data_IF_772093554768
#
_entry.id   IF_772093554768
#
_cell.length_a   1.000
_cell.length_b   1.000
_cell.length_c   1.000
_cell.angle_alpha   90.00
_cell.angle_beta   90.00
_cell.angle_gamma   90.00
#
_symmetry.space_group_name_H-M   'P 1'
#
loop_
_entity.id
_entity.type
_entity.pdbx_description
1 polymer ?
#
# COMPACT_ATOMS: atom_id res chain seq x y z
N UNK A 1 5.22 20.47 -5.44
CA UNK A 1 4.93 19.39 -4.34
C UNK A 1 4.14 18.14 -5.22
N UNK A 2 3.28 18.73 -5.49
CA UNK A 2 2.36 17.53 -6.57
C UNK A 2 3.18 16.25 -7.06
N UNK A 3 3.64 17.13 -8.36
CA UNK A 3 4.49 16.45 -9.21
C UNK A 3 5.85 15.55 -8.54
N UNK A 4 6.30 15.63 -7.58
CA UNK A 4 7.41 14.97 -7.10
C UNK A 4 6.74 13.87 -6.38
N UNK A 5 5.16 13.78 -5.84
CA UNK A 5 4.45 12.93 -4.94
C UNK A 5 4.03 12.05 -6.21
N UNK A 6 3.57 12.75 -7.29
CA UNK A 6 3.15 12.01 -8.22
C UNK A 6 4.39 10.52 -8.80
N UNK A 7 5.60 11.53 -9.23
CA UNK A 7 6.99 10.78 -9.61
C UNK A 7 7.30 9.54 -8.53
N UNK A 8 7.14 9.95 -6.67
CA UNK A 8 7.19 8.80 -6.27
C UNK A 8 6.18 7.49 -6.02
N UNK A 9 4.91 8.27 -6.29
CA UNK A 9 4.20 6.91 -6.57
C UNK A 9 4.20 5.79 -7.90
N UNK A 10 4.79 7.01 -8.98
CA UNK A 10 4.76 5.84 -10.14
C UNK A 10 6.29 4.99 -10.34
N UNK A 11 7.38 5.79 -9.36
CA UNK A 11 8.31 4.93 -9.73
C UNK A 11 8.09 3.96 -8.23
N UNK A 12 7.46 3.74 -7.58
CA UNK A 12 7.31 3.19 -6.00
C UNK A 12 6.53 2.00 -6.51
N UNK A 13 5.44 2.33 -7.65
CA UNK A 13 4.47 0.99 -8.21
C UNK A 13 4.93 0.37 -8.88
N UNK A 14 5.79 0.95 -9.80
CA UNK A 14 6.64 0.14 -11.18
C UNK A 14 8.05 -0.51 -10.36
N UNK A 15 8.38 -0.40 -9.58
CA UNK A 15 9.76 -1.37 -8.73
C UNK A 15 8.56 -1.92 -7.43
N UNK A 16 7.73 -2.21 -7.09
CA UNK A 16 6.84 -2.88 -6.10
C UNK A 16 6.22 -4.09 -7.66
N UNK A 17 6.13 -3.76 -8.63
CA UNK A 17 5.75 -4.70 -9.74
C UNK A 17 6.53 -5.16 -10.17
N UNK A 18 7.39 -4.61 -10.70
CA UNK A 18 8.93 -5.24 -11.13
C UNK A 18 9.37 -6.07 -10.29
N UNK A 19 9.25 -6.23 -8.89
CA UNK A 19 9.70 -7.29 -8.09
C UNK A 19 8.72 -8.31 -8.34
N UNK A 20 7.67 -8.17 -7.66
CA UNK A 20 6.35 -9.25 -7.68
C UNK A 20 6.52 -10.11 -8.73
N UNK A 21 6.33 -9.71 -10.01
CA UNK A 21 6.36 -10.43 -11.65
C UNK A 21 8.04 -11.03 -11.56
N UNK A 22 9.21 -10.10 -11.25
CA UNK A 22 10.32 -10.74 -11.99
C UNK A 22 10.78 -11.56 -10.94
N UNK A 23 10.46 -11.51 -9.61
CA UNK A 23 10.78 -12.79 -8.85
C UNK A 23 9.71 -13.62 -8.87
N UNK A 24 8.66 -13.71 -9.72
CA UNK A 24 7.89 -14.95 -9.78
C UNK A 24 8.59 -15.59 -11.08
N UNK A 25 8.67 -14.74 -12.23
CA UNK A 25 9.40 -15.16 -13.07
C UNK A 25 10.73 -16.31 -12.42
N UNK A 26 11.53 -15.36 -12.06
CA UNK A 26 13.04 -16.24 -11.73
C UNK A 26 12.66 -17.44 -11.18
N UNK A 27 11.69 -17.76 -9.90
CA UNK A 27 11.69 -18.63 -9.26
C UNK A 27 10.81 -19.39 -9.47
N UNK A 28 9.90 -19.41 -10.43
CA UNK A 28 9.15 -20.16 -11.49
C UNK A 28 10.28 -21.34 -12.64
N UNK A 29 11.21 -20.73 -12.64
CA UNK A 29 12.36 -21.37 -13.73
C UNK A 29 13.04 -22.13 -12.96
N UNK A 30 13.36 -21.86 -11.62
CA UNK A 30 14.13 -22.93 -10.88
C UNK A 30 13.53 -23.72 -9.72
N UNK A 31 12.12 -23.65 -9.22
CA UNK A 31 10.69 -24.15 -8.38
C UNK A 31 10.93 -25.78 -9.06
N UNK A 32 12.21 -26.17 -9.76
CA UNK A 32 11.62 -27.92 -10.14
C UNK A 32 10.35 -28.23 -9.98
N UNK A 33 8.91 -27.52 -10.14
CA UNK A 33 7.44 -28.09 -10.33
C UNK A 33 7.19 -27.77 -8.42
N UNK A 34 7.99 -27.22 -7.71
CA UNK A 34 7.38 -27.27 -6.26
C UNK A 34 6.86 -25.50 -6.17
N UNK A 35 6.27 -25.40 -6.76
CA UNK A 35 5.15 -23.83 -6.84
C UNK A 35 5.44 -22.87 -5.40
N UNK A 36 5.35 -24.16 -4.13
CA UNK A 36 5.45 -23.25 -3.07
C UNK A 36 6.51 -22.35 -2.39
N UNK A 37 8.08 -22.83 -3.73
CA UNK A 37 9.13 -22.34 -3.11
C UNK A 37 8.84 -21.54 -4.11
N UNK A 38 8.18 -20.96 -5.32
CA UNK A 38 7.80 -19.44 -5.98
C UNK A 38 6.98 -18.70 -4.93
N UNK A 39 6.08 -19.18 -4.51
CA UNK A 39 5.27 -18.23 -3.40
C UNK A 39 5.64 -17.65 -2.41
N UNK A 40 6.69 -18.73 -1.90
CA UNK A 40 7.40 -18.03 -0.72
C UNK A 40 8.28 -17.04 -1.17
N UNK A 41 9.09 -17.01 -2.05
CA UNK A 41 10.31 -16.23 -2.74
C UNK A 41 9.37 -15.11 -3.33
N UNK A 42 8.48 -15.20 -3.68
CA UNK A 42 7.62 -13.46 -4.26
C UNK A 42 7.03 -13.40 -2.78
N UNK A 43 6.38 -13.52 -1.85
CA UNK A 43 6.21 -13.30 -0.68
C UNK A 43 7.26 -12.87 -0.07
N UNK A 44 8.47 -12.94 0.19
CA UNK A 44 10.01 -12.17 0.62
C UNK A 44 10.52 -11.35 -0.08
N UNK A 45 10.38 -11.52 -1.47
CA UNK A 45 11.43 -10.67 -2.23
C UNK A 45 10.19 -9.50 -2.29
N UNK A 46 8.68 -9.15 -2.45
CA UNK A 46 7.78 -8.53 -2.26
C UNK A 46 7.79 -7.54 -0.95
N UNK A 47 8.04 -8.34 0.35
CA UNK A 47 8.28 -7.42 1.07
C UNK A 47 9.26 -6.65 2.03
N UNK A 48 10.76 -7.34 1.40
CA UNK A 48 11.97 -6.88 1.52
C UNK A 48 11.74 -5.58 0.79
N UNK A 49 11.40 -5.29 -0.56
CA UNK A 49 11.48 -4.24 -1.68
C UNK A 49 10.28 -3.29 -0.66
N UNK A 50 9.12 -3.39 -0.99
CA UNK A 50 8.59 -2.73 -0.13
C UNK A 50 8.81 -2.00 0.84
N UNK A 51 9.30 -2.50 1.88
CA UNK A 51 9.93 -2.03 3.22
C UNK A 51 10.97 -0.73 2.60
N UNK A 52 11.33 -1.39 1.53
CA UNK A 52 13.06 -0.29 1.20
C UNK A 52 11.96 0.73 0.26
N UNK A 53 11.40 1.01 -0.40
CA UNK A 53 10.49 1.25 -1.23
C UNK A 53 9.54 2.78 0.07
N UNK A 54 9.20 1.97 0.26
CA UNK A 54 8.23 2.98 2.04
C UNK A 54 9.05 3.36 2.31
N UNK A 55 10.38 3.39 3.11
CA UNK A 55 11.47 4.12 3.80
C UNK A 55 11.76 5.12 2.64
N UNK A 56 12.11 4.36 1.55
CA UNK A 56 12.81 5.56 0.41
C UNK A 56 11.72 6.53 0.16
N UNK A 57 10.81 6.04 -0.04
CA UNK A 57 9.79 7.55 -0.80
C UNK A 57 8.90 7.85 0.20
N UNK A 58 8.66 7.53 1.41
CA UNK A 58 7.76 7.71 2.35
C UNK A 58 7.35 9.42 2.68
N UNK A 59 8.90 10.42 2.57
CA UNK A 59 9.17 11.55 2.95
C UNK A 59 8.32 12.35 1.47
N UNK A 60 8.04 11.81 0.23
CA UNK A 60 7.22 12.42 -0.48
C UNK A 60 5.90 11.62 -0.55
N UNK A 61 5.86 10.59 -1.13
CA UNK A 61 4.46 9.87 -0.94
C UNK A 61 4.95 8.29 -0.94
N UNK A 62 4.16 7.35 -0.63
CA UNK A 62 4.24 6.01 -0.64
C UNK A 62 2.77 5.07 -0.26
N UNK A 63 1.42 5.65 -0.91
CA UNK A 63 0.44 4.84 -0.95
C UNK A 63 0.54 3.45 -1.80
N UNK A 64 1.19 3.75 -3.21
CA UNK A 64 1.50 2.63 -3.95
C UNK A 64 0.38 1.59 -4.14
N UNK A 65 -1.06 2.20 -4.25
CA UNK A 65 -1.99 1.22 -4.03
C UNK A 65 -3.23 2.67 -3.77
N UNK A 66 -4.32 2.21 -5.00
CA UNK A 66 -5.29 3.11 -5.38
C UNK A 66 -6.27 2.71 -3.69
N UNK A 67 -6.68 2.29 -3.20
CA UNK A 67 -7.40 1.81 -2.10
C UNK A 67 -6.61 2.96 -1.45
N UNK A 68 -5.18 2.61 -0.74
CA UNK A 68 -4.93 3.52 0.29
C UNK A 68 -4.98 4.77 0.26
N UNK A 69 -4.96 4.94 -1.29
CA UNK A 69 -4.95 6.93 -2.08
C UNK A 69 -6.27 7.06 -1.31
N UNK A 70 -7.76 6.04 -1.54
CA UNK A 70 -9.23 6.71 -1.36
C UNK A 70 -8.99 6.78 0.12
N UNK A 71 -8.73 6.04 1.13
CA UNK A 71 -8.76 6.08 2.31
C UNK A 71 -8.39 7.09 3.19
N UNK A 72 -7.23 7.49 2.72
CA UNK A 72 -6.29 8.99 2.98
C UNK A 72 -6.89 10.29 2.24
N UNK A 73 -7.70 10.11 1.37
CA UNK A 73 -8.68 11.22 1.25
C UNK A 73 -9.98 11.37 1.67
N UNK A 74 -10.71 9.75 2.21
CA UNK A 74 -11.62 10.17 2.85
C UNK A 74 -11.28 10.45 4.23
N UNK A 75 -10.00 9.84 4.57
CA UNK A 75 -9.71 10.84 5.97
C UNK A 75 -9.41 12.11 6.03
N UNK A 76 -9.14 12.76 5.17
CA UNK A 76 -8.77 14.29 5.03
C UNK A 76 -6.90 14.41 4.42
N UNK A 77 -6.67 13.18 4.66
CA UNK A 77 -4.94 13.26 4.73
C UNK A 77 -4.60 13.91 3.60
N UNK A 78 -5.14 13.73 2.18
CA UNK A 78 -4.97 14.22 1.46
C UNK A 78 -6.29 14.56 0.04
N UNK A 79 -5.53 16.20 -0.71
CA UNK A 79 -7.35 17.04 -1.42
C UNK A 79 -8.04 15.77 -2.23
N UNK A 80 -9.00 15.46 -2.44
CA UNK A 80 -9.54 14.83 -3.60
C UNK A 80 -9.36 15.35 -4.92
N UNK A 81 -8.79 16.90 -5.05
CA UNK A 81 -8.33 16.84 -6.53
C UNK A 81 -6.85 15.94 -6.66
N UNK A 82 -6.49 15.55 -6.03
CA UNK A 82 -5.04 14.82 -5.92
C UNK A 82 -5.27 13.42 -6.31
N UNK A 83 -6.61 12.36 -5.81
CA UNK A 83 -6.71 11.38 -5.98
C UNK A 83 -6.83 11.17 -7.27
N UNK A 84 -7.50 11.41 -8.89
CA UNK A 84 -7.38 10.67 -9.39
C UNK A 84 -5.71 11.09 -10.30
N UNK A 85 -5.02 11.82 -10.02
CA UNK A 85 -3.45 11.85 -10.37
C UNK A 85 -3.50 10.91 -9.68
N UNK A 86 -3.12 10.71 -8.08
CA UNK A 86 -2.59 9.64 -8.07
C UNK A 86 -2.70 8.16 -8.49
N UNK A 87 -3.81 7.90 -8.81
CA UNK A 87 -4.39 6.46 -9.32
C UNK A 87 -3.86 6.28 -10.40
N UNK A 88 -3.57 7.50 -11.50
CA UNK A 88 -3.24 7.66 -12.73
C UNK A 88 -1.91 7.05 -12.34
N UNK A 89 -1.05 7.91 -11.45
CA UNK A 89 0.39 7.43 -11.73
C UNK A 89 1.00 6.20 -10.58
N UNK A 90 0.30 5.42 -10.03
CA UNK A 90 0.13 4.30 -9.54
C UNK A 90 0.02 3.21 -10.79
N UNK A 91 -1.29 3.19 -11.66
CA UNK A 91 -1.44 2.31 -12.42
C UNK A 91 -0.48 2.50 -13.42
N UNK A 92 -0.06 3.72 -14.16
CA UNK A 92 1.38 3.77 -14.99
C UNK A 92 2.43 2.91 -14.85
N UNK A 93 2.70 3.12 -13.15
CA UNK A 93 3.77 2.74 -12.83
C UNK A 93 3.99 1.25 -12.92
N UNK A 94 2.53 0.73 -11.83
CA UNK A 94 2.77 -0.65 -12.15
C UNK A 94 2.33 -1.31 -13.47
N UNK A 95 2.02 -0.69 -14.34
CA UNK A 95 1.98 -1.29 -16.05
C UNK A 95 3.51 -1.53 -16.56
N UNK A 96 4.51 -0.09 -16.07
CA UNK A 96 5.57 -0.17 -16.62
C UNK A 96 6.25 -1.43 -15.51
N UNK A 97 6.13 -1.41 -14.39
CA UNK A 97 7.16 -2.70 -13.69
C UNK A 97 6.75 -4.19 -14.26
N UNK A 98 5.61 -4.03 -14.21
CA UNK A 98 5.22 -5.66 -15.44
C UNK A 98 6.06 -5.67 -16.68
N UNK A 99 6.04 -4.67 -17.52
CA UNK A 99 6.62 -4.81 -18.71
C UNK A 99 8.04 -5.18 -18.63
N UNK A 100 8.19 -4.07 -17.46
CA UNK A 100 9.84 -4.10 -17.10
C UNK A 100 10.58 -5.28 -16.90
N UNK A 101 9.33 -6.11 -15.50
CA UNK A 101 9.59 -7.57 -15.55
C UNK A 101 9.71 -8.29 -16.69
N UNK A 102 9.17 -8.50 -17.71
CA UNK A 102 8.69 -9.65 -18.76
C UNK A 102 9.94 -8.77 -19.37
N UNK A 103 10.73 -7.88 -20.15
CA UNK A 103 11.61 -7.38 -20.13
C UNK A 103 12.97 -8.18 -19.77
N UNK A 104 12.80 -8.08 -18.35
CA UNK A 104 14.14 -8.49 -17.71
C UNK A 104 14.52 -10.01 -17.44
N UNK A 105 13.52 -10.73 -18.35
CA UNK A 105 13.75 -11.84 -18.38
C UNK A 105 13.99 -12.52 -20.17
N UNK A 106 13.75 -11.70 -20.69
CA UNK A 106 13.72 -11.84 -22.30
C UNK A 106 12.39 -12.33 -22.88
N UNK A 107 11.15 -12.05 -22.41
CA UNK A 107 10.04 -12.24 -22.08
C UNK A 107 9.25 -11.45 -23.17
N UNK A 108 8.10 -11.49 -24.02
CA UNK A 108 7.52 -10.29 -24.68
C UNK A 108 6.86 -8.95 -23.57
N UNK A 109 7.09 -7.51 -23.93
CA UNK A 109 6.77 -6.81 -22.99
C UNK A 109 5.63 -6.95 -22.23
N UNK A 110 4.76 -7.13 -23.27
CA UNK A 110 2.86 -7.67 -22.85
C UNK A 110 2.65 -8.73 -23.31
N UNK A 111 2.24 -9.19 -22.46
CA UNK A 111 1.67 -11.10 -22.67
C UNK A 111 0.05 -11.14 -21.50
N UNK A 112 -1.23 -10.88 -22.64
CA UNK A 112 -2.75 -11.06 -21.82
C UNK A 112 -2.83 -12.02 -21.12
N UNK A 113 -2.46 -12.50 -19.35
CA UNK A 113 -2.87 -13.26 -18.92
C UNK A 113 -4.27 -13.97 -19.08
N UNK A 114 -3.96 -15.57 -18.88
CA UNK A 114 -5.11 -16.58 -19.10
C UNK A 114 -5.28 -17.03 -17.54
N UNK A 115 -4.60 -16.52 -16.68
CA UNK A 115 -4.71 -16.96 -15.69
C UNK A 115 -6.08 -16.42 -14.60
N UNK A 116 -6.77 -17.93 -14.15
CA UNK A 116 -8.20 -17.89 -14.04
C UNK A 116 -7.66 -17.20 -12.62
N UNK A 117 -8.79 -16.48 -12.11
CA UNK A 117 -8.53 -16.13 -10.63
C UNK A 117 -10.08 -15.24 -9.88
N UNK A 118 -10.60 -16.70 -9.86
CA UNK A 118 -11.98 -16.47 -10.03
C UNK A 118 -12.91 -17.39 -8.56
N UNK A 119 -14.23 -17.49 -7.69
CA UNK A 119 -14.27 -18.24 -7.20
C UNK A 119 -14.66 -16.96 -5.36
N UNK A 120 -15.38 -17.86 -4.80
CA UNK A 120 -15.80 -17.07 -3.29
C UNK A 120 -14.65 -17.09 -2.52
N UNK A 121 -13.69 -17.96 -2.43
CA UNK A 121 -12.74 -17.91 -1.66
C UNK A 121 -11.17 -17.00 -1.97
N UNK A 122 -10.87 -16.86 -3.37
CA UNK A 122 -10.33 -16.12 -3.84
C UNK A 122 -10.98 -14.33 -3.94
N UNK A 123 -11.89 -14.53 -3.99
CA UNK A 123 -12.82 -12.83 -3.30
C UNK A 123 -12.74 -12.64 -2.09
N UNK A 124 -13.52 -13.60 -1.14
CA UNK A 124 -12.76 -13.64 0.61
C UNK A 124 -10.98 -13.37 0.81
N UNK A 125 -10.42 -13.70 -0.11
CA UNK A 125 -9.03 -13.57 -0.25
C UNK A 125 -8.39 -12.00 0.14
N UNK A 126 -8.91 -11.67 -1.18
CA UNK A 126 -8.56 -10.27 -1.41
C UNK A 126 -9.36 -9.19 -0.07
N UNK A 127 -10.95 -9.74 0.00
CA UNK A 127 -11.39 -8.72 1.10
C UNK A 127 -10.47 -8.59 2.18
N UNK A 128 -10.29 -9.67 2.63
CA UNK A 128 -9.52 -9.82 3.82
C UNK A 128 -7.76 -9.45 3.69
N UNK A 129 -7.49 -9.82 2.75
CA UNK A 129 -5.54 -8.84 2.34
C UNK A 129 -6.04 -7.42 2.80
N UNK A 130 -6.98 -6.68 1.71
CA UNK A 130 -7.47 -5.36 1.77
C UNK A 130 -7.83 -4.93 3.19
N UNK A 131 -8.61 -5.53 3.90
CA UNK A 131 -9.27 -5.14 5.00
C UNK A 131 -7.96 -4.91 5.86
N UNK A 132 -7.33 -5.66 6.32
CA UNK A 132 -5.88 -6.10 6.92
C UNK A 132 -4.83 -5.06 6.68
N UNK A 133 -4.52 -5.02 5.72
CA UNK A 133 -3.85 -4.00 4.89
C UNK A 133 -3.67 -2.62 5.44
N UNK A 134 -5.36 -2.05 5.33
CA UNK A 134 -5.79 -0.67 5.93
C UNK A 134 -5.55 -0.44 7.09
N UNK A 135 -6.03 -1.91 8.02
CA UNK A 135 -6.03 -2.08 9.43
C UNK A 135 -4.69 -1.80 10.13
N UNK A 136 -3.64 -2.81 9.53
CA UNK A 136 -2.49 -2.34 9.51
C UNK A 136 -1.68 -1.14 9.44
N UNK A 137 -1.81 -0.58 8.76
CA UNK A 137 -1.79 1.15 8.40
C UNK A 137 -2.36 1.78 9.61
N UNK A 138 -3.33 1.98 9.30
CA UNK A 138 -4.45 3.02 10.05
C UNK A 138 -3.91 2.47 11.83
N UNK A 139 -3.31 1.05 12.38
CA UNK A 139 -3.20 0.98 13.82
C UNK A 139 -1.89 1.55 13.99
N UNK A 140 -1.15 0.97 13.25
CA UNK A 140 0.64 1.30 13.11
C UNK A 140 1.12 2.96 13.39
N UNK A 141 0.24 3.63 12.20
CA UNK A 141 0.11 5.20 11.99
C UNK A 141 -0.29 5.45 13.09
N UNK A 142 -0.83 5.45 14.11
CA UNK A 142 -1.49 5.49 15.38
C UNK A 142 -0.31 5.57 16.53
N UNK A 143 -0.09 4.42 16.42
CA UNK A 143 0.74 3.85 17.70
C UNK A 143 2.05 4.05 17.91
N UNK A 144 2.96 3.55 16.38
CA UNK A 144 4.12 3.62 16.15
C UNK A 144 4.44 4.30 14.51
N UNK A 145 4.32 5.57 14.19
CA UNK A 145 4.76 5.82 12.46
C UNK A 145 5.30 5.44 12.00
N UNK A 146 6.59 5.93 12.83
CA UNK A 146 8.21 5.34 12.24
C UNK A 146 8.02 3.06 12.23
N UNK A 147 7.20 2.56 12.84
CA UNK A 147 7.14 1.54 12.17
C UNK A 147 6.33 0.73 11.26
N UNK A 148 5.59 1.79 10.58
CA UNK A 148 4.72 1.46 9.16
C UNK A 148 5.20 0.91 8.51
N UNK A 149 6.51 1.40 7.67
CA UNK A 149 7.14 0.46 6.58
C UNK A 149 7.31 -0.60 6.82
N UNK A 150 7.55 -1.32 8.25
CA UNK A 150 7.89 -2.57 9.00
C UNK A 150 6.47 -3.16 8.22
N UNK A 151 5.57 -2.75 9.53
CA UNK A 151 4.43 -3.65 9.88
C UNK A 151 3.84 -3.56 8.68
N UNK A 152 3.88 -2.36 7.30
CA UNK A 152 2.88 -2.85 6.31
C UNK A 152 3.75 -4.52 5.29
N UNK A 153 5.01 -4.36 5.00
CA UNK A 153 5.78 -4.81 4.33
C UNK A 153 5.80 -6.20 4.96
N UNK A 154 5.46 -6.29 6.84
CA UNK A 154 5.40 -7.97 6.60
C UNK A 154 4.13 -8.21 6.84
N UNK A 155 3.23 -7.44 6.84
CA UNK A 155 1.93 -7.92 6.50
C UNK A 155 1.70 -8.58 5.16
N UNK A 156 2.15 -7.78 4.18
CA UNK A 156 1.99 -8.00 2.68
C UNK A 156 2.62 -9.31 2.42
N UNK A 157 3.53 -9.74 2.95
CA UNK A 157 4.47 -10.60 2.71
C UNK A 157 3.74 -11.77 3.31
N UNK A 158 3.64 -11.73 4.26
CA UNK A 158 2.42 -12.71 5.22
C UNK A 158 0.80 -13.13 4.39
N UNK A 159 0.38 -11.91 3.76
CA UNK A 159 -1.33 -12.09 3.58
C UNK A 159 -0.96 -12.43 2.02
N UNK A 160 0.61 -12.45 0.90
CA UNK A 160 0.34 -13.46 0.09
C UNK A 160 0.48 -14.94 0.18
N UNK A 161 0.92 -15.26 1.80
CA UNK A 161 1.01 -16.97 2.29
C UNK A 161 -0.05 -17.35 2.47
N UNK A 162 -0.92 -16.45 3.53
CA UNK A 162 -1.59 -17.06 3.89
C UNK A 162 -3.55 -16.64 3.44
N UNK A 163 -3.54 -15.87 2.36
CA UNK A 163 -4.24 -15.80 1.38
C UNK A 163 -4.81 -16.31 -0.07
N UNK A 164 -5.67 -17.29 -0.55
CA UNK A 164 -5.95 -17.87 -1.12
C UNK A 164 -5.83 -17.34 -2.73
N UNK A 165 -6.45 -15.92 -2.86
CA UNK A 165 -5.56 -14.96 -3.73
C UNK A 165 -4.17 -14.76 -3.90
N UNK A 166 -3.26 -14.78 -3.03
CA UNK A 166 -2.06 -14.31 -2.87
C UNK A 166 -1.89 -13.08 -2.77
N UNK A 167 -2.69 -12.41 -2.28
CA UNK A 167 -2.87 -10.79 -1.86
C UNK A 167 -2.75 -9.37 -2.86
N UNK A 168 -2.93 -9.87 -3.80
CA UNK A 168 -3.29 -8.56 -4.58
C UNK A 168 -3.42 -6.95 -3.83
N UNK A 169 -4.56 -6.93 -3.16
CA UNK A 169 -5.44 -6.22 -2.35
C UNK A 169 -4.91 -4.75 -2.55
N UNK A 170 -4.89 -4.59 -4.17
CA UNK A 170 -4.30 -3.45 -4.89
C UNK A 170 -4.87 -3.21 -6.13
N UNK A 171 -5.72 -2.59 -6.62
CA UNK A 171 -5.97 -2.22 -8.20
C UNK A 171 -5.23 -1.86 -9.17
N UNK A 172 -4.15 -1.47 -8.86
CA UNK A 172 -3.10 -0.71 -9.65
C UNK A 172 -2.41 -2.13 -10.01
N UNK A 173 -2.07 -3.15 -8.87
CA UNK A 173 -1.43 -4.23 -9.00
C UNK A 173 -2.78 -5.43 -9.59
N UNK A 174 -3.78 -5.21 -9.95
CA UNK A 174 -5.32 -6.43 -10.11
C UNK A 174 -4.81 -5.52 -11.85
N UNK A 175 -5.26 -4.53 -12.05
CA UNK A 175 -5.15 -4.00 -13.40
C UNK A 175 -3.38 -4.38 -14.21
N UNK A 176 -2.60 -4.14 -13.94
CA UNK A 176 -1.64 -4.29 -14.33
C UNK A 176 -0.86 -5.53 -14.72
N UNK A 177 -1.24 -6.82 -13.61
CA UNK A 177 -1.03 -7.87 -13.86
C UNK A 177 -1.85 -8.98 -14.70
N UNK A 178 -2.55 -8.04 -15.70
CA UNK A 178 -3.33 -8.41 -16.72
C UNK A 178 -2.21 -8.80 -17.94
N UNK A 179 -1.40 -8.00 -17.89
CA UNK A 179 -0.01 -7.49 -19.33
C UNK A 179 1.38 -8.89 -18.70
N UNK A 180 1.17 -9.80 -18.24
CA UNK A 180 2.07 -11.10 -17.57
C UNK A 180 1.50 -12.24 -17.55
N UNK A 181 1.62 -12.99 -18.97
CA UNK A 181 0.52 -14.49 -19.06
C UNK A 181 1.84 -15.73 -17.69
N UNK A 182 2.51 -15.09 -16.94
CA UNK A 182 3.13 -15.81 -15.51
C UNK A 182 2.37 -16.15 -14.58
N UNK A 183 3.16 -16.68 -13.78
CA UNK A 183 2.35 -17.27 -12.84
C UNK A 183 1.60 -16.46 -11.66
N UNK A 184 2.24 -15.34 -11.88
CA UNK A 184 1.75 -13.63 -11.42
C UNK A 184 0.33 -13.09 -12.38
N UNK A 185 0.28 -13.77 -13.27
CA UNK A 185 -0.86 -13.23 -13.74
C UNK A 185 -2.19 -13.19 -13.54
N UNK A 186 -3.57 -12.59 -14.23
CA UNK A 186 -4.67 -12.69 -13.77
C UNK A 186 -5.68 -12.50 -14.99
N UNK A 187 -6.56 -13.33 -15.48
CA UNK A 187 -7.38 -12.99 -16.74
C UNK A 187 -7.98 -11.28 -16.59
N UNK A 188 -8.22 -10.57 -17.94
CA UNK A 188 -9.01 -9.73 -17.49
C UNK A 188 -10.24 -9.43 -17.21
N UNK A 189 -10.90 -10.77 -17.69
CA UNK A 189 -12.60 -10.49 -17.12
C UNK A 189 -12.89 -11.14 -15.42
N UNK A 190 -11.18 -11.47 -14.68
CA UNK A 190 -11.43 -11.50 -13.05
C UNK A 190 -11.34 -10.09 -12.22
N UNK A 191 -10.49 -9.02 -13.09
CA UNK A 191 -10.14 -7.77 -13.18
C UNK A 191 -11.06 -7.33 -12.33
N UNK A 192 -12.14 -6.63 -12.78
CA UNK A 192 -13.73 -6.02 -12.40
C UNK A 192 -13.92 -6.75 -10.79
N UNK A 193 -13.91 -7.85 -10.41
CA UNK A 193 -14.26 -8.51 -9.20
C UNK A 193 -13.69 -8.45 -8.14
N UNK A 194 -12.15 -8.06 -8.65
CA UNK A 194 -10.93 -8.07 -7.60
C UNK A 194 -10.97 -6.60 -7.28
N UNK A 195 -11.12 -5.59 -7.82
CA UNK A 195 -11.22 -4.50 -7.46
C UNK A 195 -12.19 -3.90 -6.56
N UNK A 196 -13.51 -4.36 -6.77
CA UNK A 196 -15.02 -4.30 -6.19
C UNK A 196 -14.49 -4.88 -4.68
N UNK A 197 -14.22 -6.04 -4.60
CA UNK A 197 -13.88 -6.90 -3.56
C UNK A 197 -12.98 -6.12 -2.64
N UNK A 198 -12.03 -5.94 -2.66
CA UNK A 198 -10.84 -4.50 -2.34
C UNK A 198 -11.06 -3.26 -1.86
N UNK A 199 -11.87 -2.70 -2.93
CA UNK A 199 -12.45 -1.67 -2.57
C UNK A 199 -13.60 -1.57 -1.45
N UNK A 200 -14.54 -2.53 -1.13
CA UNK A 200 -15.16 -3.22 0.04
C UNK A 200 -14.20 -3.74 0.80
N UNK A 201 -12.95 -4.08 0.75
CA UNK A 201 -12.31 -4.47 2.10
C UNK A 201 -12.16 -3.29 2.67
N UNK A 202 -11.41 -2.30 2.16
CA UNK A 202 -10.60 -0.83 2.45
C UNK A 202 -11.85 -0.04 3.05
N UNK A 203 -12.95 0.20 2.72
CA UNK A 203 -13.77 0.79 2.94
C UNK A 203 -14.73 0.32 4.64
N UNK A 204 -14.40 -0.93 4.73
CA UNK A 204 -15.44 -1.39 5.33
C UNK A 204 -13.40 -1.69 6.94
N UNK A 205 -12.63 -1.66 6.35
CA UNK A 205 -11.65 -1.41 7.34
C UNK A 205 -11.55 0.02 7.70
N UNK A 206 -11.66 1.00 6.87
CA UNK A 206 -12.02 2.06 7.24
C UNK A 206 -12.90 2.54 8.08
N UNK A 207 -14.25 2.10 7.82
CA UNK A 207 -15.09 2.21 9.09
C UNK A 207 -15.17 1.38 10.43
N UNK A 208 -14.52 0.33 10.47
CA UNK A 208 -14.36 -0.84 11.32
C UNK A 208 -13.13 -0.17 12.23
N UNK A 209 -11.98 0.43 11.79
CA UNK A 209 -10.79 0.58 12.73
C UNK A 209 -11.29 2.29 13.34
N UNK A 210 -12.17 2.93 12.38
CA UNK A 210 -11.97 4.31 12.68
C UNK A 210 -12.96 4.08 13.82
N UNK A 211 -14.04 3.35 14.09
CA UNK A 211 -14.85 3.05 15.34
C UNK A 211 -14.09 2.67 16.26
N UNK A 212 -13.05 1.86 16.21
CA UNK A 212 -12.27 0.78 17.16
C UNK A 212 -11.54 1.74 18.44
N UNK A 213 -10.78 2.73 17.17
CA UNK A 213 -9.49 3.77 17.75
C UNK A 213 -10.73 4.97 18.48
N UNK A 214 -11.36 5.25 17.96
CA UNK A 214 -12.07 6.36 18.92
C UNK A 214 -12.91 6.09 19.79
N UNK A 215 -13.51 5.01 20.06
CA UNK A 215 -13.89 4.42 21.10
C UNK A 215 -12.78 4.42 22.68
N UNK A 216 -11.68 4.53 22.31
CA UNK A 216 -10.61 3.73 22.91
C UNK A 216 -10.25 5.73 23.49
N UNK A 217 -10.59 6.78 22.45
CA UNK A 217 -10.31 7.92 22.96
C UNK A 217 -11.19 8.77 23.80
N UNK A 218 -12.41 8.15 23.91
CA UNK A 218 -13.66 8.87 24.28
C UNK A 218 -13.46 8.44 26.37
N UNK A 219 -13.18 6.98 26.08
CA UNK A 219 -13.03 6.13 27.44
C UNK A 219 -11.67 7.11 28.33
N UNK A 220 -10.81 7.24 27.57
CA UNK A 220 -9.36 7.80 28.08
C UNK A 220 -9.80 9.38 28.65
N UNK A 221 -10.68 10.01 28.00
CA UNK A 221 -11.22 11.34 27.98
C UNK A 221 -12.08 11.35 29.53
N UNK A 222 -12.78 10.46 29.29
CA UNK A 222 -13.79 9.93 31.25
C UNK A 222 -12.72 9.69 32.12
N UNK A 223 -11.75 8.80 31.96
CA UNK A 223 -11.09 8.04 32.74
C UNK A 223 -9.89 9.68 33.78
N UNK A 224 -9.34 10.78 33.15
CA UNK A 224 -9.09 12.05 33.12
C UNK A 224 -9.64 12.82 33.96
N UNK A 225 -11.19 12.59 33.57
CA UNK A 225 -12.30 13.73 34.45
C UNK A 225 -12.25 13.18 36.03
N UNK A 226 -11.32 12.96 36.63
CA UNK A 226 -11.25 12.69 38.03
C UNK A 226 -11.13 14.21 38.53
N UNK A 227 -11.99 14.69 39.77
CA UNK A 227 -11.44 16.31 39.81
C UNK A 227 -9.98 16.22 40.61
N UNK A 228 -9.21 17.05 40.03
CA UNK A 228 -7.99 17.45 41.00
C UNK A 228 -6.73 17.16 40.35
N UNK A 229 -5.57 17.50 39.55
CA UNK A 229 -5.35 17.83 39.13
C UNK A 229 -4.95 19.09 37.61
N UNK A 230 -4.59 20.61 38.29
CA UNK A 230 -4.06 21.02 36.94
C UNK A 230 -2.50 21.02 36.75
N UNK A 231 -1.97 20.60 36.05
CA UNK A 231 -1.29 21.04 35.09
C UNK A 231 -0.62 19.44 34.41
N UNK A 232 -0.92 19.45 33.18
CA UNK A 232 -0.36 18.66 32.44
C UNK A 232 -0.40 19.27 31.09
N UNK A 233 0.58 19.38 29.97
CA UNK A 233 0.92 19.97 29.33
C UNK A 233 -0.13 19.05 27.52
N UNK A 234 -0.79 20.64 27.36
CA UNK A 234 -1.74 20.58 26.07
C UNK A 234 -0.71 20.14 25.15
N UNK A 235 0.04 19.17 24.30
CA UNK A 235 -0.13 18.54 23.20
C UNK A 235 -0.40 17.07 22.81
N UNK A 236 -1.39 16.96 22.86
CA UNK A 236 -2.07 15.50 22.10
C UNK A 236 -2.32 15.87 20.66
N UNK A 237 -1.57 16.39 19.92
CA UNK A 237 -1.96 16.35 18.06
C UNK A 237 -2.27 15.03 17.51
N UNK A 238 -3.57 15.09 17.12
CA UNK A 238 -4.00 13.64 16.18
C UNK A 238 -2.30 13.22 15.39
N UNK A 239 -2.59 11.97 15.54
CA UNK A 239 -1.40 11.24 14.97
C UNK A 239 -1.38 11.57 13.05
N UNK A 240 -0.59 12.00 13.28
CA UNK A 240 -0.27 12.13 11.49
C UNK A 240 -0.27 11.26 10.68
N UNK A 241 -1.10 11.24 9.98
CA UNK A 241 -1.45 9.60 8.87
C UNK A 241 -0.10 9.79 7.91
N UNK A 242 0.33 9.03 7.72
CA UNK A 242 1.52 8.79 6.91
C UNK A 242 1.69 9.89 5.64
N UNK A 243 1.45 10.88 5.68
CA UNK A 243 1.54 12.98 4.46
C UNK A 243 2.44 13.24 5.26
N UNK A 244 3.64 14.04 4.98
CA UNK A 244 3.82 15.30 5.53
C UNK A 244 2.93 16.18 5.14
N UNK A 245 2.93 17.30 5.44
CA UNK A 245 1.95 18.38 5.61
C UNK A 245 2.17 19.21 4.36
N UNK A 246 1.16 19.46 3.07
CA UNK A 246 1.12 19.99 1.77
C UNK A 246 1.53 21.78 2.10
N UNK A 247 1.93 22.02 3.43
CA UNK A 247 2.78 23.18 4.01
C UNK A 247 3.90 23.65 4.31
N UNK A 248 4.80 22.22 4.62
CA UNK A 248 6.16 21.91 5.21
C UNK A 248 7.03 23.65 4.74
N UNK A 249 6.75 24.44 5.32
CA UNK A 249 7.71 25.77 4.83
C UNK A 249 9.28 25.69 4.74
N UNK A 250 10.00 25.36 3.76
CA UNK A 250 11.34 25.04 3.72
C UNK A 250 11.94 26.25 3.62
N UNK A 251 11.64 27.77 3.77
CA UNK A 251 12.04 28.91 3.66
C UNK A 251 12.49 29.30 5.56
N UNK A 252 11.36 28.85 6.48
CA UNK A 252 11.91 28.93 7.55
C UNK A 252 13.23 28.34 8.22
N UNK A 253 13.15 27.04 7.84
CA UNK A 253 14.16 26.31 8.19
C UNK A 253 15.68 26.57 7.30
N UNK A 254 15.75 27.28 6.10
CA UNK A 254 16.72 28.01 5.69
C UNK A 254 17.29 29.23 6.60
N UNK A 255 16.45 29.68 7.21
CA UNK A 255 16.35 31.10 8.27
C UNK A 255 17.23 30.45 9.39
N UNK A 256 16.89 29.18 10.26
CA UNK A 256 17.54 28.93 11.41
C UNK A 256 18.71 28.19 11.12
N UNK A 257 18.95 27.73 9.79
CA UNK A 257 20.61 26.94 9.32
C UNK A 257 21.78 28.50 8.91
N UNK A 258 21.03 29.69 8.82
CA UNK A 258 21.52 30.58 7.96
C UNK A 258 22.35 31.41 8.99
N UNK A 259 21.71 31.61 10.25
CA UNK A 259 21.70 32.98 11.11
C UNK A 259 20.97 34.53 10.87
N UNK A 260 20.37 34.27 9.61
CA UNK A 260 20.06 35.71 9.04
C UNK A 260 18.87 36.29 9.71
N UNK A 261 19.31 37.25 10.76
CA UNK A 261 18.41 38.57 11.84
C UNK A 261 17.68 39.17 10.56
#
# INVERSE_FOLDING_TARGET
MLLRNLVAEFLGTAMLLATVVGSGILLHKIDAGNVAVTVIGIAFATGCVLYALIQMLGSLSAHFNPVVTLVNALQRNIRWISVAPYIAAQVLGAMAGVILANLMFDGSPISISTTERHGTGQLLGEFIATFGLIGVIFGTSRNKPDAVPQSVSLYVAGAILFTSSTCFANPAVTISRMLTSTICGIRPTDVPAYIGIQLMGGLTALLFFSWLYNANAKDSQSATAAPGDTDLPKTLKAPHAFVLPDDYNIHEQERELTGAK
#
